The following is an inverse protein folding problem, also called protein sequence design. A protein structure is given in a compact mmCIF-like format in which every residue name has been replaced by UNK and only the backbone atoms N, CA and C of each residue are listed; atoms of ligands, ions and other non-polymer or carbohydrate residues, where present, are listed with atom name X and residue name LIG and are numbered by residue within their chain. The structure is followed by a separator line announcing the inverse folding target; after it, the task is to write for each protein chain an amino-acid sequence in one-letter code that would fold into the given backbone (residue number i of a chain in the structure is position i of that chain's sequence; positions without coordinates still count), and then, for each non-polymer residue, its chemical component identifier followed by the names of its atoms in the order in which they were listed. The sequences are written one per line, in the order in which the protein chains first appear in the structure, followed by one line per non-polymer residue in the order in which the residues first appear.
data_IF_704176096131
#
_entry.id   IF_704176096131
#
_cell.length_a   1.000
_cell.length_b   1.000
_cell.length_c   1.000
_cell.angle_alpha   90.00
_cell.angle_beta   90.00
_cell.angle_gamma   90.00
#
_symmetry.space_group_name_H-M   'P 1'
#
loop_
_entity.id
_entity.type
_entity.pdbx_description
1 polymer ?
#
# COMPACT_ATOMS: atom_id res chain seq x y z
N UNK A 1 17.67 0.28 13.07
CA UNK A 1 17.11 0.29 11.60
C UNK A 1 16.14 -1.56 11.79
N UNK A 2 15.31 -1.67 12.44
CA UNK A 2 14.41 -2.57 12.02
C UNK A 2 13.88 -2.49 10.30
N UNK A 3 14.62 -3.68 9.53
CA UNK A 3 13.98 -3.83 8.57
C UNK A 3 12.58 -4.61 8.90
N UNK A 4 11.72 -4.23 8.42
CA UNK A 4 10.15 -5.12 7.93
C UNK A 4 10.42 -6.05 7.92
N UNK A 5 10.10 -6.99 8.55
CA UNK A 5 10.34 -8.63 7.99
C UNK A 5 9.81 -9.24 6.69
N UNK A 6 11.11 -9.61 5.57
CA UNK A 6 10.62 -9.54 4.52
C UNK A 6 8.95 -10.51 3.90
N UNK A 7 7.99 -10.40 3.67
CA UNK A 7 6.75 -11.02 3.44
C UNK A 7 7.19 -11.90 1.77
N UNK A 8 7.00 -13.24 1.78
CA UNK A 8 6.81 -14.02 0.43
C UNK A 8 5.45 -13.78 -0.50
N UNK A 9 5.32 -13.62 -1.44
CA UNK A 9 4.18 -13.61 -2.17
C UNK A 9 2.74 -14.10 -1.55
N UNK A 10 2.49 -15.36 -1.23
CA UNK A 10 1.49 -15.99 -0.70
C UNK A 10 1.22 -14.88 0.96
N UNK A 11 1.89 -14.48 1.87
CA UNK A 11 2.10 -14.29 3.07
C UNK A 11 1.45 -12.64 2.72
N UNK A 12 1.80 -11.89 1.82
CA UNK A 12 1.04 -10.88 1.12
C UNK A 12 -0.43 -11.02 0.75
N UNK A 13 -1.11 -12.09 0.04
CA UNK A 13 -2.15 -12.86 -0.07
C UNK A 13 -3.02 -12.63 1.12
N UNK A 14 -1.96 -13.83 1.89
CA UNK A 14 -2.89 -13.76 3.35
C UNK A 14 -3.28 -12.52 3.96
N UNK A 15 -2.55 -11.96 4.12
CA UNK A 15 -2.40 -10.45 4.48
C UNK A 15 -3.63 -9.30 3.90
N UNK A 16 -3.72 -9.41 2.40
CA UNK A 16 -5.08 -8.75 1.93
C UNK A 16 -6.65 -9.12 2.41
N UNK A 17 -6.18 -10.52 2.73
CA UNK A 17 -7.24 -11.54 2.84
C UNK A 17 -7.93 -11.40 4.28
N UNK A 18 -6.84 -11.37 4.98
CA UNK A 18 -7.22 -10.79 6.73
C UNK A 18 -7.56 -9.81 7.03
N UNK A 19 -7.09 -8.65 6.48
CA UNK A 19 -7.27 -7.23 6.78
C UNK A 19 -8.74 -7.03 5.98
N UNK A 20 -9.02 -7.23 4.64
CA UNK A 20 -10.21 -7.14 3.98
C UNK A 20 -10.95 -7.75 5.39
N UNK A 21 -10.91 -8.96 5.65
CA UNK A 21 -12.48 -9.45 6.37
C UNK A 21 -12.45 -9.00 7.56
N UNK A 22 -11.45 -8.17 8.20
CA UNK A 22 -11.46 -7.25 9.16
C UNK A 22 -12.14 -6.12 8.42
N UNK A 23 -11.77 -5.30 7.50
CA UNK A 23 -12.52 -4.35 6.84
C UNK A 23 -14.30 -4.45 6.78
N UNK A 24 -14.67 -6.07 6.19
CA UNK A 24 -15.68 -5.73 5.98
C UNK A 24 -17.07 -5.46 7.01
N UNK A 25 -17.02 -6.37 8.45
CA UNK A 25 -18.06 -5.60 9.45
C UNK A 25 -17.83 -4.56 10.01
N UNK A 26 -16.86 -2.93 9.74
CA UNK A 26 -16.68 -2.43 10.32
C UNK A 26 -17.99 -1.22 9.86
N UNK A 27 -18.62 -0.17 11.02
CA UNK A 27 -19.67 0.75 10.77
C UNK A 27 -18.50 2.02 10.47
N UNK A 28 -19.17 3.12 9.98
CA UNK A 28 -18.51 4.52 9.79
C UNK A 28 -18.10 4.78 11.05
N UNK A 29 -18.29 4.76 12.07
CA UNK A 29 -17.48 5.23 13.33
C UNK A 29 -15.80 4.32 13.44
N UNK A 30 -15.83 3.29 12.80
CA UNK A 30 -14.30 2.88 12.82
C UNK A 30 -13.75 3.50 11.59
N UNK A 31 -14.06 3.85 10.96
CA UNK A 31 -13.50 4.66 9.67
C UNK A 31 -12.03 4.83 9.49
N UNK A 32 -11.08 5.65 10.65
CA UNK A 32 -9.68 5.40 11.03
C UNK A 32 -8.89 3.60 10.79
N UNK A 33 -10.21 2.81 11.53
CA UNK A 33 -9.74 1.71 11.03
C UNK A 33 -9.51 1.10 9.79
N UNK A 34 -10.49 1.08 9.27
CA UNK A 34 -10.70 0.97 7.68
C UNK A 34 -9.65 1.61 7.13
N UNK A 35 -8.96 3.12 7.13
CA UNK A 35 -7.95 3.65 6.14
C UNK A 35 -6.53 2.81 6.69
N UNK A 36 -6.46 2.56 7.97
CA UNK A 36 -5.49 2.16 8.62
C UNK A 36 -4.92 0.67 8.12
N UNK A 37 -6.00 -0.27 8.18
CA UNK A 37 -5.79 -1.89 7.42
C UNK A 37 -5.47 -1.65 5.68
N UNK A 38 -6.11 -0.15 4.65
CA UNK A 38 -6.09 -0.43 3.80
C UNK A 38 -4.53 0.24 3.37
N UNK A 39 -4.48 1.14 4.30
CA UNK A 39 -2.77 1.31 4.29
C UNK A 39 -1.62 0.59 4.56
N UNK A 40 -1.85 -0.12 5.63
CA UNK A 40 -0.59 -1.57 5.95
C UNK A 40 -1.02 -1.84 4.62
N UNK A 41 -2.15 -2.71 4.58
CA UNK A 41 -2.21 -3.69 3.44
C UNK A 41 -1.19 -3.39 2.05
N UNK A 42 -1.13 -2.12 1.45
CA UNK A 42 -0.81 -1.28 0.35
C UNK A 42 0.63 -1.13 0.76
N UNK A 43 1.52 -0.71 1.92
CA UNK A 43 2.53 -0.93 2.06
C UNK A 43 3.02 -2.21 1.68
N UNK A 44 2.52 -3.04 2.57
CA UNK A 44 3.08 -4.04 2.46
C UNK A 44 3.02 -4.93 0.75
N UNK A 45 2.13 -4.74 -0.09
CA UNK A 45 2.66 -5.08 -1.26
C UNK A 45 3.68 -4.04 -1.99
N UNK A 46 3.90 -2.77 -1.95
CA UNK A 46 5.00 -2.12 -2.03
C UNK A 46 6.71 -2.20 -1.52
N UNK A 47 6.13 -3.10 -0.29
CA UNK A 47 7.22 -3.62 0.52
C UNK A 47 7.69 -5.15 -0.63
N UNK A 48 6.87 -5.89 -0.42
CA UNK A 48 6.95 -7.02 -1.73
C UNK A 48 7.87 -7.13 -3.07
N UNK A 49 7.46 -5.81 -3.62
CA UNK A 49 7.41 -4.91 -4.66
C UNK A 49 9.19 -4.66 -4.63
N UNK A 50 9.49 -3.99 -3.46
CA UNK A 50 10.76 -3.01 -3.46
C UNK A 50 11.67 -4.60 -3.09
N UNK A 51 11.16 -5.81 -2.35
CA UNK A 51 12.54 -6.92 -2.22
C UNK A 51 12.49 -7.91 -3.44
N UNK A 52 10.90 -7.69 -4.39
CA UNK A 52 11.09 -8.48 -5.82
C UNK A 52 12.41 -8.05 -6.78
N UNK A 53 13.16 -7.08 -6.08
CA UNK A 53 13.69 -6.37 -7.06
C UNK A 53 12.85 -5.38 -8.64
N UNK A 54 11.92 -5.59 -8.52
CA UNK A 54 11.09 -4.34 -9.77
C UNK A 54 11.86 -2.77 -9.60
N UNK A 55 12.54 -2.53 -10.74
CA UNK A 55 12.92 -1.51 -10.79
C UNK A 55 11.96 -0.52 -11.36
N UNK A 56 11.37 0.43 -10.93
CA UNK A 56 10.69 1.89 -11.33
C UNK A 56 11.18 2.94 -11.75
N UNK A 57 11.63 2.97 -13.14
CA UNK A 57 12.11 4.15 -13.85
C UNK A 57 11.50 5.29 -13.22
N UNK A 58 12.69 6.16 -12.89
CA UNK A 58 12.39 7.65 -12.11
C UNK A 58 11.80 7.57 -10.41
N UNK A 59 11.86 6.44 -10.10
CA UNK A 59 11.11 5.94 -8.61
C UNK A 59 11.99 5.34 -7.91
N UNK A 60 12.13 6.01 -6.59
CA UNK A 60 13.04 5.61 -5.90
C UNK A 60 11.75 4.86 -4.64
N UNK A 61 11.48 3.55 -4.58
CA UNK A 61 10.21 3.17 -4.06
C UNK A 61 10.98 2.67 -2.29
N UNK A 62 12.31 2.85 -2.51
CA UNK A 62 12.44 2.45 -1.15
C UNK A 62 12.51 3.78 -0.04
N UNK A 63 12.69 5.09 -0.81
CA UNK A 63 12.90 6.05 -0.23
C UNK A 63 11.68 7.05 0.21
N UNK A 64 10.14 6.27 -0.82
CA UNK A 64 9.11 6.45 -0.24
C UNK A 64 8.97 6.02 0.90
N UNK A 65 9.30 4.65 0.71
CA UNK A 65 8.72 3.75 1.77
C UNK A 65 9.51 4.28 3.35
N UNK A 66 10.83 4.30 3.50
CA UNK A 66 11.63 5.27 3.86
C UNK A 66 10.07 6.52 4.72
N UNK A 67 10.44 7.32 3.83
CA UNK A 67 9.30 8.39 4.33
C UNK A 67 8.09 8.06 5.06
N UNK A 68 6.95 7.03 4.53
CA UNK A 68 5.86 6.54 4.88
C UNK A 68 6.76 6.40 6.74
N UNK A 69 7.66 5.18 7.39
CA UNK A 69 7.88 4.89 8.64
C UNK A 69 8.40 6.22 9.57
N UNK A 70 8.64 7.47 8.56
CA UNK A 70 9.49 8.85 9.49
C UNK A 70 8.53 8.81 9.68
N UNK A 71 7.24 9.44 9.36
CA UNK A 71 6.18 10.17 9.37
C UNK A 71 5.15 9.33 10.38
N UNK A 72 5.15 8.08 10.46
CA UNK A 72 4.23 7.39 11.97
C UNK A 72 5.27 7.30 13.31
N UNK A 73 6.48 7.49 13.07
CA UNK A 73 7.42 7.38 13.90
C UNK A 73 7.68 8.53 14.65
N UNK A 74 7.24 10.26 13.78
CA UNK A 74 7.24 11.47 14.85
C UNK A 74 6.00 11.90 14.71
N UNK A 75 4.71 11.11 14.80
CA UNK A 75 3.31 11.33 15.31
C UNK A 75 3.51 10.91 16.70
N UNK A 76 4.54 10.15 17.06
CA UNK A 76 4.38 10.20 18.34
C UNK A 76 4.97 11.48 19.11
N UNK A 77 5.61 11.88 18.86
CA UNK A 77 6.21 13.30 19.39
C UNK A 77 5.86 14.79 18.58
N UNK A 78 4.39 15.01 19.20
CA UNK A 78 4.42 16.35 19.19
C UNK A 78 4.01 17.02 18.09
N UNK A 79 3.19 17.07 16.88
CA UNK A 79 2.62 18.11 16.26
C UNK A 79 1.52 17.81 15.39
N UNK A 80 0.21 18.02 15.59
CA UNK A 80 -0.48 18.26 14.53
C UNK A 80 -0.45 19.50 13.51
N UNK A 81 -0.21 18.82 12.38
CA UNK A 81 0.26 19.15 11.37
C UNK A 81 0.40 18.55 9.76
N UNK A 82 -0.74 18.07 9.70
CA UNK A 82 -0.79 17.06 8.57
C UNK A 82 -0.89 17.45 7.13
N UNK A 83 0.84 17.21 6.23
CA UNK A 83 1.06 17.02 5.47
C UNK A 83 -0.15 16.83 3.96
N UNK A 84 -0.90 17.43 3.38
CA UNK A 84 -1.97 16.94 2.61
C UNK A 84 -1.60 16.73 1.48
N UNK A 85 -0.02 16.17 0.97
CA UNK A 85 0.11 15.63 0.01
C UNK A 85 1.42 14.21 -0.31
N UNK A 86 0.82 13.26 1.10
CA UNK A 86 1.09 12.27 1.62
C UNK A 86 1.98 11.48 1.02
N UNK A 87 3.05 11.05 2.03
CA UNK A 87 3.73 9.54 1.22
C UNK A 87 2.20 8.28 0.28
N UNK A 88 1.06 8.39 1.28
CA UNK A 88 0.51 7.22 1.24
C UNK A 88 -0.11 7.65 -0.87
N UNK A 89 -0.45 8.74 -1.10
CA UNK A 89 -1.34 9.55 -2.01
C UNK A 89 -0.43 9.29 -3.16
N UNK A 90 0.85 8.91 -3.01
CA UNK A 90 2.00 8.64 -3.71
C UNK A 90 2.25 7.00 -4.08
N UNK A 91 1.53 6.06 -3.03
CA UNK A 91 1.55 4.63 -3.11
C UNK A 91 0.68 4.64 -3.86
N UNK A 92 -1.06 5.64 -3.43
CA UNK A 92 -2.38 5.41 -4.17
C UNK A 92 -1.87 5.68 -6.04
N UNK A 93 -1.36 6.79 -6.07
CA UNK A 93 -0.94 6.91 -7.76
C UNK A 93 -0.41 6.09 -8.38
N UNK A 94 0.35 5.28 -7.57
CA UNK A 94 1.54 4.13 -8.30
C UNK A 94 0.85 3.10 -8.19
N UNK A 95 0.08 2.37 -7.24
CA UNK A 95 -0.60 1.52 -7.43
C UNK A 95 -1.75 1.58 -8.78
N UNK A 96 -2.49 2.89 -9.09
CA UNK A 96 -3.11 3.10 -10.38
C UNK A 96 -2.31 2.51 -11.28
N UNK A 97 -1.26 3.41 -11.47
CA UNK A 97 -0.37 3.32 -12.31
C UNK A 97 -0.12 1.96 -13.05
N UNK A 98 -0.08 1.16 -11.58
CA UNK A 98 0.52 -0.63 -12.24
C UNK A 98 -0.52 -1.33 -12.61
N UNK A 99 -1.46 -0.85 -11.98
CA UNK A 99 -3.03 -1.47 -12.25
C UNK A 99 -4.28 -1.38 -13.83
N UNK A 100 -3.90 0.04 -14.02
CA UNK A 100 -4.49 0.47 -14.77
C UNK A 100 -4.15 0.83 -16.02
N UNK A 101 -3.93 0.32 -17.29
CA UNK A 101 -3.55 0.25 -18.28
C UNK A 101 -4.37 1.92 -19.47
N UNK A 102 -4.88 2.52 -19.02
CA UNK A 102 -5.89 3.23 -19.43
C UNK A 102 -4.85 5.01 -19.11
N UNK A 103 -4.25 4.78 -18.19
CA UNK A 103 -3.62 6.15 -17.73
C UNK A 103 -2.50 6.54 -17.73
N UNK A 104 -2.54 7.54 -17.58
CA UNK A 104 -1.41 8.33 -18.49
C UNK A 104 0.52 7.93 -17.87
N UNK A 105 1.23 7.95 -18.36
CA UNK A 105 1.90 7.31 -18.06
C UNK A 105 2.27 5.85 -17.16
N UNK A 106 1.31 4.99 -17.43
CA UNK A 106 2.21 3.49 -16.89
C UNK A 106 3.13 2.99 -16.51
N UNK A 107 2.99 2.52 -15.47
CA UNK A 107 4.02 1.38 -14.45
C UNK A 107 4.29 0.12 -15.07
N UNK A 108 4.92 -0.57 -16.06
CA UNK A 108 5.17 -2.02 -16.52
C UNK A 108 5.33 -2.67 -15.18
N UNK A 109 4.62 -3.66 -14.85
CA UNK A 109 5.07 -4.45 -13.70
C UNK A 109 4.75 -6.34 -14.29
N UNK A 110 4.94 -7.00 -13.65
CA UNK A 110 4.74 -8.37 -13.69
C UNK A 110 3.31 -8.56 -13.16
N UNK A 111 2.87 -9.85 -14.13
CA UNK A 111 1.48 -9.93 -14.04
C UNK A 111 0.97 -10.54 -12.00
N UNK A 112 2.13 -11.20 -11.19
CA UNK A 112 2.34 -11.75 -9.77
C UNK A 112 2.15 -10.17 -9.64
N UNK A 113 2.32 -9.07 -9.43
CA UNK A 113 2.38 -7.84 -8.60
C UNK A 113 1.12 -7.55 -8.97
N UNK A 114 0.41 -7.48 -10.36
CA UNK A 114 -0.79 -7.06 -10.76
C UNK A 114 -2.18 -8.20 -10.00
N UNK A 115 -2.13 -8.92 -9.79
CA UNK A 115 -2.96 -10.37 -9.33
C UNK A 115 -3.17 -9.33 -7.52
N UNK A 116 -1.99 -9.06 -6.58
CA UNK A 116 -1.81 -8.42 -5.65
C UNK A 116 -2.87 -6.99 -5.50
N UNK A 117 -2.44 -6.52 -6.45
CA UNK A 117 -2.96 -5.13 -6.75
C UNK A 117 -4.88 -5.32 -6.92
N UNK A 118 -5.02 -6.41 -7.59
CA UNK A 118 -6.35 -7.06 -8.30
C UNK A 118 -7.25 -7.57 -7.32
N UNK A 119 -6.31 -8.34 -6.12
CA UNK A 119 -6.98 -8.97 -4.71
C UNK A 119 -7.42 -7.88 -3.75
N UNK A 120 -6.26 -6.59 -3.63
CA UNK A 120 -6.50 -5.81 -2.96
C UNK A 120 -7.79 -4.82 -3.26
N UNK A 121 -7.89 -4.59 -4.72
CA UNK A 121 -9.14 -3.64 -4.83
C UNK A 121 -10.10 -4.65 -4.57
N UNK A 122 -10.31 -6.13 -5.05
CA UNK A 122 -11.48 -6.62 -5.42
C UNK A 122 -12.07 -7.24 -3.70
N UNK A 123 -10.80 -6.92 -3.27
CA UNK A 123 -11.43 -7.73 -1.33
C UNK A 123 -11.86 -6.52 -0.70
N UNK A 124 -10.94 -5.28 -0.81
CA UNK A 124 -11.27 -4.04 0.25
C UNK A 124 -12.71 -3.22 -0.61
N UNK A 125 -12.45 -3.29 -1.98
CA UNK A 125 -13.59 -2.36 -3.10
C UNK A 125 -13.98 -2.97 -3.82
N UNK A 126 -15.20 -4.23 -3.26
CA UNK A 126 -15.83 -5.22 -4.16
C UNK A 126 -16.73 -4.55 -5.35
N UNK A 127 -16.92 -4.56 -6.53
CA UNK A 127 -17.88 -3.85 -6.93
C UNK A 127 -19.45 -4.53 -7.09
N UNK A 128 -20.03 -3.87 -6.64
CA UNK A 128 -21.27 -4.72 -6.33
C UNK A 128 -22.39 -5.04 -7.47
#
# INVERSE_FOLDING_TARGET
MSQAPSRSFNEVKALIVKNAAEHAPLTDEAMWLYESLEQDTLVAIFEYIQQSGVQIVGLNLRQILDAWYKDEDEEDEEDEQIHTGGTMETLWDLQNRMTFMDIENPIPVSDEIKDLFKLYNDSFWPED
#
